data_IF_580215170976
#
_entry.id   IF_580215170976
#
_cell.length_a   1.000
_cell.length_b   1.000
_cell.length_c   1.000
_cell.angle_alpha   90.00
_cell.angle_beta   90.00
_cell.angle_gamma   90.00
#
_symmetry.space_group_name_H-M   'P 1'
#
loop_
_entity.id
_entity.type
_entity.pdbx_description
1 polymer ?
#
# COMPACT_ATOMS: atom_id res chain seq x y z
N UNK A 1 0.94 12.18 -16.29
CA UNK A 1 0.87 12.31 -15.36
C UNK A 1 1.05 11.70 -13.63
N UNK A 2 0.37 11.79 -12.75
CA UNK A 2 1.10 11.91 -11.65
C UNK A 2 0.20 10.31 -11.19
N UNK A 3 0.56 9.42 -10.77
CA UNK A 3 0.60 8.07 -10.18
C UNK A 3 -0.64 8.84 -9.60
N UNK A 4 -0.31 9.48 -7.91
CA UNK A 4 -1.08 10.09 -6.79
C UNK A 4 -2.47 10.71 -6.98
N UNK A 5 -2.45 11.20 -8.61
CA UNK A 5 -3.94 11.76 -8.86
C UNK A 5 -4.69 10.97 -9.87
N UNK A 6 -3.77 9.43 -10.48
CA UNK A 6 -4.14 8.75 -11.04
C UNK A 6 -5.53 7.82 -9.83
N UNK A 7 -4.82 7.61 -8.88
CA UNK A 7 -5.11 6.83 -8.02
C UNK A 7 -5.78 7.73 -6.89
N UNK A 8 -6.36 8.88 -7.09
CA UNK A 8 -6.85 9.97 -6.21
C UNK A 8 -6.56 9.76 -4.85
N UNK A 9 -5.08 9.86 -4.45
CA UNK A 9 -4.00 9.26 -3.13
C UNK A 9 -4.34 10.74 -2.57
N UNK A 10 -4.74 11.03 -1.42
CA UNK A 10 -4.86 12.17 -0.54
C UNK A 10 -3.37 11.65 0.62
N UNK A 11 -2.74 12.81 1.05
CA UNK A 11 -1.81 12.91 2.15
C UNK A 11 -2.23 14.08 3.06
N UNK A 12 -2.48 14.11 4.47
CA UNK A 12 -2.87 14.58 5.39
C UNK A 12 -2.27 15.11 6.42
N UNK A 13 -2.45 16.01 7.48
CA UNK A 13 -2.09 15.63 9.24
C UNK A 13 -3.41 15.80 9.76
N UNK A 14 -3.63 15.02 11.14
CA UNK A 14 -4.97 15.35 11.53
C UNK A 14 -4.65 15.41 12.52
N UNK A 15 -5.02 16.38 13.68
CA UNK A 15 -4.55 16.86 14.89
C UNK A 15 -5.53 16.08 16.05
N UNK A 16 -5.20 15.45 17.16
CA UNK A 16 -6.10 14.02 18.13
C UNK A 16 -5.48 14.62 19.21
N UNK A 17 -6.04 14.72 20.22
CA UNK A 17 -5.71 15.29 21.88
C UNK A 17 -3.90 15.77 22.23
N UNK A 18 -4.22 16.74 20.88
CA UNK A 18 -2.80 17.63 20.68
C UNK A 18 -1.73 16.76 20.42
N UNK A 19 -1.55 15.77 19.32
CA UNK A 19 -0.86 15.26 18.44
C UNK A 19 -1.12 15.32 17.02
N UNK A 20 -0.28 15.30 16.48
CA UNK A 20 0.01 15.49 14.88
C UNK A 20 -0.20 14.08 14.48
N UNK A 21 -1.05 13.58 13.18
CA UNK A 21 -1.36 12.26 12.96
C UNK A 21 -1.43 12.31 11.62
N UNK A 22 -0.32 11.71 11.18
CA UNK A 22 0.10 11.81 9.33
C UNK A 22 -1.53 10.81 9.06
N UNK A 23 -1.65 11.06 8.16
CA UNK A 23 -2.80 9.73 6.76
C UNK A 23 -2.39 10.21 5.44
N UNK A 24 -2.77 8.69 5.20
CA UNK A 24 -3.61 8.70 3.52
C UNK A 24 -4.67 8.02 3.61
N UNK A 25 -5.08 8.40 2.17
CA UNK A 25 -6.37 7.65 1.86
C UNK A 25 -6.75 8.08 0.10
N UNK A 26 -7.42 7.02 -0.19
CA UNK A 26 -7.95 6.62 -1.23
C UNK A 26 -9.42 6.70 -1.67
N UNK A 27 -9.75 7.29 -2.80
CA UNK A 27 -11.16 7.08 -3.11
C UNK A 27 -11.75 5.34 -3.39
N UNK A 28 -10.24 4.60 -3.37
CA UNK A 28 -11.12 3.33 -3.94
C UNK A 28 -11.02 2.77 -2.53
N UNK A 29 -11.46 1.68 -2.21
CA UNK A 29 -11.62 1.06 -0.99
C UNK A 29 -10.84 0.18 -0.35
N UNK A 30 -10.00 -0.66 -1.18
CA UNK A 30 -9.31 -1.88 -0.77
C UNK A 30 -7.83 -1.13 -0.75
N UNK A 31 -7.69 -0.41 -1.36
CA UNK A 31 -6.46 0.41 -1.59
C UNK A 31 -6.19 1.28 0.01
N UNK A 32 -7.72 1.96 -0.04
CA UNK A 32 -7.90 2.72 1.13
C UNK A 32 -7.33 2.20 2.28
N UNK A 33 -8.42 0.75 2.50
CA UNK A 33 -8.43 0.10 3.94
C UNK A 33 -6.53 -0.34 3.88
N UNK A 34 -5.84 -0.90 2.91
CA UNK A 34 -4.13 -1.21 3.18
C UNK A 34 -3.55 -0.32 3.71
N UNK A 35 -3.44 0.80 2.84
CA UNK A 35 -2.81 2.09 2.94
C UNK A 35 -2.90 2.82 4.47
N UNK A 36 -3.83 2.41 5.27
CA UNK A 36 -4.17 2.95 6.75
C UNK A 36 -2.98 2.58 7.51
N UNK A 37 -2.41 1.15 7.08
CA UNK A 37 -1.75 0.08 8.10
C UNK A 37 -0.47 0.20 7.77
N UNK A 38 0.05 0.49 6.94
CA UNK A 38 1.40 1.14 6.66
C UNK A 38 2.16 2.37 6.92
N UNK A 39 1.64 3.03 8.64
CA UNK A 39 1.46 4.13 8.86
C UNK A 39 3.04 4.84 9.59
N UNK A 40 4.02 3.98 9.60
CA UNK A 40 5.07 4.17 10.52
C UNK A 40 6.33 3.87 9.18
N UNK A 41 7.78 4.42 9.04
CA UNK A 41 8.62 4.82 8.43
C UNK A 41 9.00 2.83 7.83
N UNK A 42 9.36 2.16 8.71
CA UNK A 42 9.27 0.82 8.90
C UNK A 42 8.54 0.10 8.21
N UNK A 43 7.04 0.52 8.67
CA UNK A 43 6.28 -0.86 7.18
C UNK A 43 5.97 -0.23 6.28
N UNK A 44 6.61 1.05 6.03
CA UNK A 44 6.87 1.25 4.36
C UNK A 44 8.29 0.92 4.05
N UNK A 45 9.12 0.72 4.71
CA UNK A 45 10.40 0.29 4.02
C UNK A 45 9.90 -1.37 3.92
N UNK A 46 9.57 -2.00 4.88
CA UNK A 46 9.31 -3.17 4.83
C UNK A 46 8.54 -3.94 3.26
N UNK A 47 7.36 -3.02 3.14
CA UNK A 47 6.70 -3.05 2.33
C UNK A 47 7.53 -2.67 0.59
N UNK A 48 7.98 -1.58 0.67
CA UNK A 48 9.00 -1.56 -0.56
C UNK A 48 9.75 -2.27 -0.44
N UNK A 49 10.44 -3.05 0.58
CA UNK A 49 11.49 -3.92 0.14
C UNK A 49 10.84 -5.04 -0.96
N UNK A 50 9.20 -6.05 -0.31
CA UNK A 50 9.40 -7.08 -0.55
C UNK A 50 8.41 -6.72 -1.75
N UNK A 51 8.16 -5.23 -2.49
CA UNK A 51 7.73 -4.84 -3.69
C UNK A 51 9.07 -5.20 -4.52
N UNK A 52 10.02 -4.36 -4.15
CA UNK A 52 11.33 -4.58 -4.68
C UNK A 52 12.23 -5.56 -5.14
N UNK A 53 12.14 -7.04 -4.16
CA UNK A 53 12.24 -8.17 -4.28
C UNK A 53 11.47 -8.76 -5.12
N UNK A 54 9.76 -8.87 -5.11
CA UNK A 54 9.44 -9.10 -6.36
C UNK A 54 10.00 -8.86 -7.82
N UNK A 55 10.00 -7.59 -8.06
CA UNK A 55 10.21 -6.77 -9.25
C UNK A 55 11.32 -7.47 -9.78
N UNK A 56 12.84 -7.24 -8.43
CA UNK A 56 13.93 -7.78 -9.08
C UNK A 56 14.06 -9.31 -9.87
N UNK A 57 13.14 -9.99 -9.51
CA UNK A 57 13.10 -10.87 -9.13
C UNK A 57 12.52 -11.72 -10.66
N UNK A 58 12.58 -12.70 -11.12
CA UNK A 58 11.68 -13.08 -12.22
C UNK A 58 10.44 -13.37 -12.51
N UNK A 59 9.86 -12.51 -14.07
CA UNK A 59 8.70 -12.95 -13.64
C UNK A 59 7.79 -14.10 -13.17
N UNK A 60 8.32 -15.16 -13.72
CA UNK A 60 7.96 -16.71 -13.33
C UNK A 60 8.52 -16.98 -12.06
N UNK A 61 8.90 -16.07 -10.99
CA UNK A 61 9.00 -16.12 -9.31
C UNK A 61 7.77 -16.50 -8.99
N UNK A 62 7.30 -16.76 -7.86
CA UNK A 62 5.84 -17.06 -6.62
C UNK A 62 5.46 -15.46 -6.40
N UNK A 63 4.78 -15.20 -6.21
CA UNK A 63 4.22 -13.92 -5.64
C UNK A 63 4.15 -13.90 -4.38
N UNK A 64 4.24 -12.74 -3.66
CA UNK A 64 4.56 -12.68 -2.02
C UNK A 64 3.06 -12.26 -1.87
N UNK A 65 2.41 -12.97 -0.43
CA UNK A 65 1.65 -12.50 0.18
C UNK A 65 1.70 -12.09 1.48
N UNK A 66 1.21 -10.89 1.93
CA UNK A 66 1.35 -10.41 2.94
C UNK A 66 -0.01 -10.14 3.84
N UNK A 67 -0.59 -10.78 4.53
CA UNK A 67 -1.13 -10.67 5.40
C UNK A 67 -1.44 -9.48 6.01
N UNK A 68 -2.53 -8.43 6.57
CA UNK A 68 -2.94 -7.17 7.07
C UNK A 68 -3.12 -7.26 8.55
N UNK A 69 -2.79 -6.36 9.72
CA UNK A 69 -3.77 -6.66 10.54
C UNK A 69 -5.25 -6.37 10.51
N UNK A 70 -6.03 -5.32 9.74
CA UNK A 70 -6.64 -5.62 9.28
C UNK A 70 -7.45 -6.59 8.95
N UNK A 71 -7.13 -7.91 8.36
CA UNK A 71 -7.38 -8.87 7.58
C UNK A 71 -7.53 -8.47 6.70
N UNK A 72 -6.80 -7.81 6.03
CA UNK A 72 -6.65 -7.48 4.30
C UNK A 72 -5.45 -8.66 3.68
N UNK A 73 -5.77 -9.59 2.63
CA UNK A 73 -4.46 -9.76 2.23
C UNK A 73 -3.73 -9.28 0.98
N UNK A 74 -2.56 -8.64 0.58
CA UNK A 74 -1.85 -8.17 -0.40
C UNK A 74 -0.82 -9.20 -1.05
N UNK A 75 -1.39 -9.36 -2.26
CA UNK A 75 -0.85 -10.59 -3.05
C UNK A 75 0.11 -9.60 -4.25
N UNK A 76 1.50 -9.51 -4.10
CA UNK A 76 2.64 -8.83 -5.17
C UNK A 76 3.14 -9.56 -5.82
N UNK A 77 2.64 -9.36 -7.28
CA UNK A 77 3.04 -10.22 -8.48
C UNK A 77 4.07 -9.18 -9.21
N UNK A 78 4.70 -9.62 -10.15
CA UNK A 78 5.54 -9.09 -11.02
C UNK A 78 5.33 -7.95 -11.52
N UNK A 79 4.01 -7.77 -12.08
CA UNK A 79 3.37 -7.27 -13.06
C UNK A 79 1.93 -6.22 -12.34
N UNK A 80 1.21 -7.17 -11.49
CA UNK A 80 0.47 -6.44 -10.87
C UNK A 80 0.51 -7.12 -9.54
N UNK A 81 -0.23 -5.76 -8.07
CA UNK A 81 -0.45 -6.25 -6.97
C UNK A 81 -2.02 -6.73 -6.80
N UNK A 82 -2.36 -7.59 -6.19
CA UNK A 82 -3.83 -7.12 -5.53
C UNK A 82 -4.30 -7.29 -4.38
N UNK A 83 -5.39 -6.98 -3.98
CA UNK A 83 -5.38 -6.11 -2.92
C UNK A 83 -6.63 -7.13 -2.57
N UNK A 84 -6.93 -7.69 -1.17
CA UNK A 84 -8.09 -9.01 -0.63
C UNK A 84 -8.78 -7.90 0.62
N UNK A 85 -9.58 -7.90 0.30
CA UNK A 85 -10.71 -7.97 1.37
C UNK A 85 -10.58 -8.09 2.96
N UNK A 86 -10.24 -9.64 2.89
CA UNK A 86 -10.54 -10.84 3.76
C UNK A 86 -9.46 -11.65 3.45
N UNK A 87 -9.13 -11.66 4.37
CA UNK A 87 -7.70 -12.80 4.30
C UNK A 87 -7.93 -14.23 4.63
N UNK A 88 -9.33 -14.45 5.55
CA UNK A 88 -9.77 -16.05 5.70
C UNK A 88 -10.75 -16.35 4.70
N UNK A 89 -11.61 -15.63 3.42
CA UNK A 89 -11.71 -15.48 2.48
C UNK A 89 -10.96 -16.30 1.61
N UNK A 90 -9.62 -15.21 1.28
CA UNK A 90 -8.73 -15.44 0.23
C UNK A 90 -8.23 -17.32 0.80
N UNK A 91 -8.01 -17.44 1.97
CA UNK A 91 -7.77 -18.97 2.37
C UNK A 91 -8.44 -20.02 1.83
N UNK A 92 -10.19 -19.35 2.53
CA UNK A 92 -11.08 -20.66 1.93
C UNK A 92 -11.01 -20.80 0.53
N UNK A 93 -11.13 -19.79 -0.13
CA UNK A 93 -10.74 -19.65 -2.07
C UNK A 93 -10.00 -18.83 -2.35
N UNK A 94 -8.76 -19.22 -3.12
CA UNK A 94 -7.82 -18.30 -3.74
C UNK A 94 -8.17 -17.81 -4.19
N UNK A 95 -9.43 -18.23 -4.98
CA UNK A 95 -9.77 -17.81 -6.72
C UNK A 95 -10.95 -16.78 -6.83
N UNK A 96 -11.28 -16.05 -5.40
CA UNK A 96 -11.90 -14.81 -5.06
C UNK A 96 -11.23 -13.87 -6.15
N UNK A 97 -12.30 -12.85 -6.42
CA UNK A 97 -11.99 -11.44 -6.84
C UNK A 97 -10.95 -10.45 -6.23
N UNK A 98 -10.15 -10.41 -6.19
CA UNK A 98 -9.71 -9.33 -5.59
C UNK A 98 -10.49 -8.00 -5.48
N UNK A 99 -10.71 -7.18 -4.34
CA UNK A 99 -11.16 -5.81 -4.29
C UNK A 99 -10.38 -4.69 -5.44
N UNK A 100 -9.29 -4.75 -5.63
CA UNK A 100 -8.51 -4.40 -6.53
C UNK A 100 -7.44 -5.01 -7.02
N UNK A 101 -6.85 -4.19 -8.33
CA UNK A 101 -5.65 -4.96 -8.84
C UNK A 101 -5.16 -3.32 -9.40
N UNK A 102 -3.40 -3.09 -9.47
CA UNK A 102 -2.92 -2.18 -9.53
C UNK A 102 -1.47 -2.76 -10.60
N UNK A 103 -0.91 -2.55 -11.11
CA UNK A 103 0.72 -2.69 -11.56
C UNK A 103 1.19 -2.22 -10.47
N UNK A 104 2.60 -3.57 -10.47
CA UNK A 104 3.24 -3.54 -9.31
C UNK A 104 3.90 -2.22 -8.96
N UNK A 105 4.34 -1.84 -10.24
CA UNK A 105 5.32 -0.65 -10.35
C UNK A 105 4.26 0.81 -9.90
N UNK A 106 3.41 0.42 -10.02
CA UNK A 106 2.63 2.36 -9.69
C UNK A 106 2.41 1.71 -8.27
N UNK A 107 1.89 0.66 -7.82
CA UNK A 107 1.87 0.04 -5.92
C UNK A 107 2.84 0.46 -5.42
N UNK A 108 3.91 0.44 -5.87
CA UNK A 108 5.64 0.86 -5.26
C UNK A 108 5.66 2.32 -5.16
N UNK A 109 5.07 3.05 -6.41
CA UNK A 109 5.24 4.31 -5.98
C UNK A 109 4.26 5.58 -5.41
N UNK A 110 3.14 4.69 -5.18
CA UNK A 110 1.98 4.98 -3.98
C UNK A 110 2.71 5.20 -2.36
N UNK A 111 3.70 3.83 -2.49
CA UNK A 111 4.22 3.59 -1.29
C UNK A 111 5.45 4.40 -0.96
N UNK A 112 6.36 4.85 -2.11
CA UNK A 112 7.50 5.48 -1.95
C UNK A 112 6.76 6.94 -1.47
N UNK A 113 5.78 7.43 -2.32
CA UNK A 113 5.06 8.72 -2.23
C UNK A 113 4.62 8.85 -0.52
N UNK A 114 4.45 8.17 0.27
CA UNK A 114 3.52 7.77 1.22
C UNK A 114 5.04 7.96 2.47
N UNK A 115 5.69 7.28 1.94
CA UNK A 115 7.16 6.94 2.83
C UNK A 115 7.92 8.49 3.02
N UNK A 116 7.32 9.08 1.99
CA UNK A 116 8.23 10.38 1.65
C UNK A 116 7.42 11.30 2.53
N UNK A 117 6.29 11.19 2.97
CA UNK A 117 5.46 11.97 3.04
C UNK A 117 5.73 11.93 4.76
N UNK A 118 5.62 10.68 5.05
CA UNK A 118 6.19 10.27 6.61
C UNK A 118 7.37 10.55 7.30
N UNK A 119 8.38 10.21 6.50
CA UNK A 119 9.84 10.75 6.96
C UNK A 119 9.75 12.08 6.50
N UNK A 120 9.16 13.43 6.17
CA UNK A 120 9.51 14.70 5.48
C UNK A 120 8.78 14.78 6.90
N UNK A 121 9.36 15.45 8.59
CA UNK A 121 8.46 15.80 9.61
C UNK A 121 9.33 17.19 10.06
N UNK A 122 9.21 17.79 9.04
CA UNK A 122 9.19 19.44 9.31
C UNK A 122 8.18 20.15 8.48
N UNK A 123 7.38 20.92 8.66
CA UNK A 123 6.42 21.47 8.26
C UNK A 123 7.14 22.69 7.47
N UNK A 124 7.38 22.01 6.55
CA UNK A 124 8.07 23.39 5.42
C UNK A 124 7.44 23.41 3.90
N UNK A 125 5.79 23.22 3.22
CA UNK A 125 5.58 23.84 2.04
C UNK A 125 6.28 25.07 2.37
N UNK A 126 7.50 24.94 1.43
CA UNK A 126 8.29 25.56 0.22
C UNK A 126 7.35 26.05 -0.93
#
# INVERSE_FOLDING_TARGET
>A
MSIITDYKISFGVRKIHNTNFKFISSTRPSLNAILFEFRSITSCDDLLSAIDLRLDNSPQSEDFFIPTQGLQMIRIGYSETKLYHDENKYDANPNIAPGDILPTAEFKEIVKAWRNFVVNDSGLLT
#
